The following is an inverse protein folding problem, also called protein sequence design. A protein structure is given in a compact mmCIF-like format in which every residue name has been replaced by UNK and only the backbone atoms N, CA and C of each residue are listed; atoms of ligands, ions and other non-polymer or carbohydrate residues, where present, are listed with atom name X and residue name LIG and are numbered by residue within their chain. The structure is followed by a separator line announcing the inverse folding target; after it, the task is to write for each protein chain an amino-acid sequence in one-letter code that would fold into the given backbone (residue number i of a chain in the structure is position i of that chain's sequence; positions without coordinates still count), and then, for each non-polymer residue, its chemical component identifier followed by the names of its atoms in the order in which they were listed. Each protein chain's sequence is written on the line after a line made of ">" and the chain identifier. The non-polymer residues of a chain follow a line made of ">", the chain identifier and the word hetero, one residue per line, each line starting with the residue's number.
data_IF_942644589581
#
_entry.id   IF_942644589581
#
_cell.length_a   1.000
_cell.length_b   1.000
_cell.length_c   1.000
_cell.angle_alpha   90.00
_cell.angle_beta   90.00
_cell.angle_gamma   90.00
#
_symmetry.space_group_name_H-M   'P 1'
#
loop_
_entity.id
_entity.type
_entity.pdbx_description
1 polymer ?
#
# COMPACT_ATOMS: atom_id res chain seq x y z
N UNK A 1 -15.82 13.06 23.83
CA UNK A 1 -17.17 12.77 23.71
C UNK A 1 -16.95 11.82 25.05
N UNK A 2 -18.51 12.44 25.52
CA UNK A 2 -19.18 11.67 26.67
C UNK A 2 -20.23 10.15 26.23
N UNK A 3 -18.99 9.27 26.21
CA UNK A 3 -19.67 7.76 25.85
C UNK A 3 -21.29 7.12 26.81
N UNK A 4 -20.88 7.93 27.64
CA UNK A 4 -21.86 6.98 29.06
C UNK A 4 -22.81 7.88 28.98
N UNK A 5 -22.91 9.51 28.91
CA UNK A 5 -23.87 10.00 28.18
C UNK A 5 -24.82 9.87 27.13
N UNK A 6 -24.36 9.61 26.03
CA UNK A 6 -24.30 9.88 24.60
C UNK A 6 -25.24 7.40 24.64
N UNK A 7 -24.47 6.96 25.28
CA UNK A 7 -25.78 5.55 25.57
C UNK A 7 -26.72 5.83 25.93
N UNK A 8 -26.75 6.69 27.42
CA UNK A 8 -27.69 6.62 28.16
C UNK A 8 -29.00 7.45 27.12
N UNK A 9 -28.75 8.72 26.28
CA UNK A 9 -29.83 9.44 25.43
C UNK A 9 -30.38 8.22 24.67
N UNK A 10 -29.69 7.46 23.84
CA UNK A 10 -29.79 6.43 22.97
C UNK A 10 -30.68 5.32 23.06
N UNK A 11 -30.14 4.81 24.73
CA UNK A 11 -31.11 4.21 24.87
C UNK A 11 -32.56 4.44 25.52
N UNK A 12 -32.83 5.84 25.80
CA UNK A 12 -34.07 6.39 26.00
C UNK A 12 -34.49 6.51 24.64
N UNK A 13 -33.50 6.22 23.90
CA UNK A 13 -34.44 6.80 22.32
C UNK A 13 -34.59 5.16 21.55
N UNK A 14 -35.11 4.25 22.68
CA UNK A 14 -35.04 2.66 22.41
C UNK A 14 -34.25 1.74 21.52
N UNK A 15 -32.82 2.44 21.52
CA UNK A 15 -31.87 1.90 20.95
C UNK A 15 -31.38 0.71 21.80
N UNK A 16 -31.17 -0.38 21.88
CA UNK A 16 -30.67 -1.79 22.26
C UNK A 16 -29.14 -2.05 22.66
N UNK A 17 -28.07 -2.08 23.54
CA UNK A 17 -27.15 -3.15 23.72
C UNK A 17 -26.84 -4.19 23.15
N UNK A 18 -25.75 -4.83 22.27
CA UNK A 18 -24.39 -3.93 22.22
C UNK A 18 -24.32 -2.66 21.01
N UNK A 19 -23.91 -1.37 21.38
CA UNK A 19 -24.09 -0.80 20.58
C UNK A 19 -22.31 -0.40 19.94
N UNK A 20 -22.10 0.03 18.50
CA UNK A 20 -20.77 -0.04 18.12
C UNK A 20 -21.07 1.84 17.42
N UNK A 21 -19.84 2.22 18.16
CA UNK A 21 -19.64 3.68 18.19
C UNK A 21 -18.26 3.74 17.14
N UNK A 22 -18.11 4.81 16.04
CA UNK A 22 -17.12 4.75 14.77
C UNK A 22 -17.53 6.54 15.13
N UNK A 23 -15.88 6.86 15.18
CA UNK A 23 -15.31 8.47 15.03
C UNK A 23 -14.69 8.54 13.85
N UNK A 24 -15.16 8.49 12.79
CA UNK A 24 -14.44 8.88 11.09
C UNK A 24 -13.41 10.31 11.57
N UNK A 25 -13.24 11.19 12.10
CA UNK A 25 -13.02 12.67 12.24
C UNK A 25 -11.73 11.91 13.03
N UNK A 26 -11.33 10.90 13.50
CA UNK A 26 -10.44 10.65 14.27
C UNK A 26 -9.48 9.73 13.12
N UNK A 27 -10.12 8.72 12.47
CA UNK A 27 -9.19 8.48 11.07
C UNK A 27 -8.66 9.19 10.08
N UNK A 28 -9.37 10.51 9.83
CA UNK A 28 -9.03 11.80 9.08
C UNK A 28 -7.85 12.71 9.58
N UNK A 29 -7.93 12.66 11.18
CA UNK A 29 -7.05 13.45 11.46
C UNK A 29 -5.97 12.61 12.21
N UNK A 30 -5.71 11.42 12.02
CA UNK A 30 -4.09 10.36 11.56
C UNK A 30 -3.72 10.53 10.31
N UNK A 31 -4.46 10.08 9.53
CA UNK A 31 -3.73 10.63 8.13
C UNK A 31 -3.20 11.80 8.15
N UNK A 32 -3.60 12.86 8.42
CA UNK A 32 -3.24 14.40 8.26
C UNK A 32 -2.09 14.50 9.07
N UNK A 33 -1.88 13.53 10.62
CA UNK A 33 -1.09 13.99 11.46
C UNK A 33 0.19 13.32 10.78
N UNK A 34 -0.08 12.10 9.98
CA UNK A 34 0.83 11.52 10.27
C UNK A 34 2.11 12.23 8.08
N UNK A 35 1.15 12.72 7.66
CA UNK A 35 1.50 13.26 6.24
C UNK A 35 1.76 14.80 6.97
N UNK A 36 1.32 15.22 7.64
CA UNK A 36 1.91 16.62 8.50
C UNK A 36 3.66 16.32 8.88
N UNK A 37 3.82 15.06 9.49
CA UNK A 37 5.03 14.77 9.92
C UNK A 37 6.20 14.81 8.82
N UNK A 38 6.06 13.85 8.41
CA UNK A 38 6.70 13.69 7.10
C UNK A 38 6.84 15.36 6.09
N UNK A 39 6.21 15.66 5.92
CA UNK A 39 6.17 16.87 5.05
C UNK A 39 6.73 18.03 5.48
N UNK A 40 6.50 18.03 7.24
CA UNK A 40 7.85 19.27 8.38
C UNK A 40 8.79 18.41 7.84
N UNK A 41 9.17 17.09 7.76
CA UNK A 41 10.71 16.93 7.87
C UNK A 41 10.99 16.56 6.43
N UNK A 42 10.83 16.76 5.65
CA UNK A 42 10.93 16.84 4.34
C UNK A 42 11.18 18.60 3.95
N UNK A 43 10.56 19.36 4.12
CA UNK A 43 10.46 20.87 4.56
C UNK A 43 11.83 21.31 4.66
N UNK A 44 11.83 20.86 6.28
CA UNK A 44 13.00 21.08 7.01
C UNK A 44 14.92 20.57 6.39
N UNK A 45 14.30 19.73 5.41
CA UNK A 45 15.53 18.68 5.41
C UNK A 45 15.59 19.23 3.66
N UNK A 46 14.85 20.36 3.12
CA UNK A 46 15.24 20.54 2.06
C UNK A 46 15.05 18.88 0.60
N UNK A 47 14.42 18.22 1.13
CA UNK A 47 14.08 16.73 0.37
C UNK A 47 13.39 17.31 -0.79
N UNK A 48 14.24 16.50 -1.86
CA UNK A 48 13.28 17.20 -3.27
C UNK A 48 11.80 16.02 -3.28
N UNK A 49 11.72 14.92 -2.29
CA UNK A 49 10.25 13.80 -2.18
C UNK A 49 9.53 13.96 -1.79
N UNK A 50 8.32 13.57 -2.58
CA UNK A 50 6.92 13.57 -1.72
C UNK A 50 7.06 12.18 -0.36
N UNK A 51 5.71 12.31 0.37
CA UNK A 51 5.65 11.05 0.81
C UNK A 51 4.29 11.18 0.37
N UNK A 52 3.36 10.01 0.35
CA UNK A 52 2.23 9.48 -0.06
C UNK A 52 2.12 8.58 1.45
N UNK A 53 1.18 8.63 2.15
CA UNK A 53 1.03 7.49 2.76
C UNK A 53 -0.08 6.51 2.22
N UNK A 54 0.40 5.22 2.28
CA UNK A 54 -0.52 4.05 1.47
C UNK A 54 -0.94 2.99 2.66
N UNK A 55 -2.79 2.90 2.24
CA UNK A 55 -3.29 2.24 3.39
C UNK A 55 -3.63 0.95 2.77
N UNK A 56 -3.06 0.09 3.30
CA UNK A 56 -3.36 -1.33 3.09
C UNK A 56 -4.88 -1.80 3.09
N UNK A 57 -5.59 -1.95 2.05
CA UNK A 57 -7.25 -2.46 2.30
C UNK A 57 -7.39 -3.76 2.82
N UNK A 58 -6.40 -4.65 3.52
CA UNK A 58 -6.75 -5.99 4.53
C UNK A 58 -6.86 -5.33 5.76
N UNK A 59 -6.41 -4.18 6.02
CA UNK A 59 -6.54 -3.86 7.38
C UNK A 59 -8.26 -3.72 7.70
N UNK A 60 -8.67 -3.17 6.97
CA UNK A 60 -10.47 -2.98 7.08
C UNK A 60 -10.93 -2.47 5.59
N UNK A 61 -11.70 -2.95 4.71
CA UNK A 61 -12.38 -3.04 3.60
C UNK A 61 -13.64 -2.42 4.06
N UNK A 62 -14.10 -2.26 5.61
CA UNK A 62 -15.15 -1.56 5.67
C UNK A 62 -15.37 -0.28 4.40
N UNK A 63 -16.73 0.09 3.28
CA UNK A 63 -16.64 1.38 2.97
C UNK A 63 -16.49 2.63 3.69
N UNK A 64 -17.15 2.80 4.75
CA UNK A 64 -17.24 3.60 5.59
C UNK A 64 -15.54 4.38 5.87
N UNK A 65 -14.87 3.32 6.27
CA UNK A 65 -13.69 3.47 6.86
C UNK A 65 -12.65 3.97 5.91
N UNK A 66 -12.58 3.02 4.55
CA UNK A 66 -11.67 3.19 3.15
C UNK A 66 -12.30 4.80 2.48
N UNK A 67 -13.55 5.15 2.48
CA UNK A 67 -13.67 6.16 2.33
C UNK A 67 -13.32 7.61 3.33
N UNK A 68 -13.47 7.53 4.39
CA UNK A 68 -12.88 8.24 5.34
C UNK A 68 -11.75 8.50 5.65
N UNK A 69 -10.75 7.60 4.83
CA UNK A 69 -9.01 7.53 5.12
C UNK A 69 -8.60 8.20 3.75
N UNK A 70 -9.75 7.83 2.35
CA UNK A 70 -9.15 8.64 1.42
C UNK A 70 -9.41 9.58 0.81
N UNK A 71 -10.35 9.88 1.56
CA UNK A 71 -10.94 11.71 1.56
C UNK A 71 -9.73 12.56 2.05
N UNK A 72 -8.75 13.62 1.45
CA UNK A 72 -7.61 14.42 1.83
C UNK A 72 -8.48 15.53 2.60
N UNK A 73 -8.06 16.13 3.34
CA UNK A 73 -8.71 17.59 4.15
C UNK A 73 -7.93 18.65 3.84
N UNK A 74 -6.67 18.42 3.02
CA UNK A 74 -6.04 19.57 2.17
C UNK A 74 -4.86 19.21 1.05
N UNK A 75 -4.18 20.14 0.88
CA UNK A 75 -3.06 19.77 -0.26
C UNK A 75 -2.10 19.06 0.60
N UNK A 76 -2.06 18.72 1.43
CA UNK A 76 -0.97 18.47 2.37
C UNK A 76 -1.13 17.14 2.86
N UNK A 77 -1.84 16.23 2.34
CA UNK A 77 -2.32 14.93 2.52
C UNK A 77 -2.68 14.25 0.75
N UNK A 78 -1.34 13.55 1.05
CA UNK A 78 -1.24 12.65 -0.27
C UNK A 78 -1.64 10.87 0.15
N UNK A 79 -2.61 10.57 -0.36
CA UNK A 79 -2.66 9.20 0.30
C UNK A 79 -3.24 7.90 -1.30
N UNK A 80 -2.65 7.50 -0.79
CA UNK A 80 -2.58 5.83 -1.90
C UNK A 80 -3.34 4.34 -1.08
N UNK A 81 -3.62 2.99 -1.77
CA UNK A 81 -4.40 2.19 -1.59
C UNK A 81 -3.28 1.11 -1.71
N UNK A 82 -2.99 -0.04 -0.84
CA UNK A 82 -2.36 -0.94 -1.21
C UNK A 82 -3.30 -2.18 -1.50
N UNK A 83 -3.33 -3.23 -2.71
CA UNK A 83 -3.99 -4.37 -2.80
C UNK A 83 -2.86 -5.67 -2.51
N UNK A 84 -3.00 -6.42 -2.04
CA UNK A 84 -2.12 -7.96 -1.49
C UNK A 84 -2.80 -9.73 -2.68
N UNK A 85 -4.33 -8.64 -3.38
CA UNK A 85 -4.82 -10.09 -3.59
C UNK A 85 -5.89 -9.28 -4.78
N UNK A 86 -6.31 -10.37 -5.58
CA UNK A 86 -7.40 -9.99 -6.65
C UNK A 86 -8.80 -9.64 -6.08
N UNK A 87 -9.28 -9.69 -5.07
CA UNK A 87 -10.44 -9.20 -4.61
C UNK A 87 -9.92 -7.63 -3.76
N UNK A 88 -8.87 -7.90 -3.55
CA UNK A 88 -8.49 -6.65 -2.63
C UNK A 88 -8.45 -5.28 -3.71
N UNK A 89 -7.63 -5.83 -4.56
CA UNK A 89 -7.63 -4.87 -5.98
C UNK A 89 -8.86 -4.52 -6.25
N UNK A 90 -9.83 -5.13 -6.88
CA UNK A 90 -11.48 -4.75 -6.96
C UNK A 90 -11.81 -4.19 -6.51
N UNK A 91 -11.42 -3.89 -4.76
CA UNK A 91 -12.02 -3.01 -4.03
C UNK A 91 -11.41 -1.90 -3.98
N UNK A 92 -9.83 -1.74 -3.95
CA UNK A 92 -8.94 -0.60 -4.42
C UNK A 92 -9.61 -0.06 -5.43
N UNK A 93 -9.93 -0.39 -6.58
CA UNK A 93 -10.33 -0.15 -7.99
C UNK A 93 -11.30 0.53 -7.92
N UNK A 94 -12.40 0.22 -7.15
CA UNK A 94 -13.76 0.79 -6.86
C UNK A 94 -13.41 2.08 -6.08
N UNK A 95 -12.85 2.02 -5.33
CA UNK A 95 -12.65 3.32 -3.91
C UNK A 95 -11.32 4.00 -4.21
N UNK A 96 -10.12 3.49 -5.05
CA UNK A 96 -9.40 4.70 -5.67
C UNK A 96 -9.93 6.44 -6.37
N UNK A 97 -9.29 7.19 -5.91
CA UNK A 97 -9.90 8.69 -6.72
C UNK A 97 -9.07 8.56 -7.55
N UNK A 98 -9.55 9.02 -8.91
CA UNK A 98 -9.28 9.44 -10.22
C UNK A 98 -7.40 9.82 -10.12
N UNK A 99 -6.58 8.76 -10.45
CA UNK A 99 -5.25 9.28 -10.91
C UNK A 99 -4.36 8.77 -9.23
N UNK A 100 -5.38 7.91 -8.31
CA UNK A 100 -4.47 8.23 -7.35
C UNK A 100 -3.78 6.56 -7.37
N UNK A 101 -2.80 6.60 -6.32
CA UNK A 101 -1.60 5.74 -6.24
C UNK A 101 -2.04 5.14 -5.43
N UNK A 102 -2.46 3.34 -6.72
CA UNK A 102 -2.88 1.95 -6.00
C UNK A 102 -0.95 1.53 -5.73
N UNK A 103 -0.79 0.66 -4.63
CA UNK A 103 -0.12 -0.33 -4.57
C UNK A 103 -0.15 -1.80 -4.66
N UNK A 104 0.18 -2.69 -5.39
CA UNK A 104 0.05 -4.09 -5.71
C UNK A 104 0.99 -5.09 -4.97
N UNK A 105 0.99 -5.74 -3.76
CA UNK A 105 1.79 -6.39 -2.73
C UNK A 105 1.01 -7.58 -3.03
N UNK A 106 2.20 -8.20 -2.19
CA UNK A 106 1.56 -10.20 -2.15
C UNK A 106 2.13 -10.93 -3.31
N UNK A 107 1.53 -11.89 -3.53
CA UNK A 107 1.82 -13.49 -4.64
C UNK A 107 0.71 -12.68 -6.07
N UNK A 108 1.43 -12.85 -7.05
CA UNK A 108 0.46 -12.17 -8.41
C UNK A 108 0.70 -13.69 -9.85
N UNK A 109 -0.49 -13.63 -9.77
CA UNK A 109 -0.61 -14.09 -11.13
C UNK A 109 -1.28 -13.57 -11.99
N UNK A 110 -1.09 -14.34 -13.38
CA UNK A 110 -1.76 -13.17 -14.35
C UNK A 110 -2.74 -12.66 -14.49
N UNK A 111 -4.27 -12.91 -13.97
CA UNK A 111 -5.16 -11.97 -13.81
C UNK A 111 -4.76 -11.08 -13.02
N UNK A 112 -4.59 -11.20 -11.54
CA UNK A 112 -4.20 -9.79 -11.23
C UNK A 112 -3.18 -9.20 -11.51
N UNK A 113 -1.85 -9.19 -12.30
CA UNK A 113 -1.31 -8.61 -12.58
C UNK A 113 -1.91 -8.07 -14.12
N UNK A 114 -2.82 -8.33 -15.20
CA UNK A 114 -4.00 -8.08 -16.12
C UNK A 114 -5.11 -6.89 -15.43
N UNK A 115 -5.45 -7.27 -14.11
CA UNK A 115 -6.75 -6.53 -13.03
C UNK A 115 -5.32 -4.92 -13.00
N UNK A 116 -4.28 -5.37 -12.51
CA UNK A 116 -3.47 -3.92 -12.09
C UNK A 116 -2.61 -3.09 -13.51
N UNK A 117 -3.01 -3.54 -14.49
CA UNK A 117 -3.00 -2.80 -15.72
C UNK A 117 -3.96 -2.37 -16.22
N UNK A 118 -4.65 -3.14 -16.31
CA UNK A 118 -6.19 -2.16 -16.49
C UNK A 118 -6.68 -0.95 -15.44
N UNK A 119 -6.53 -1.21 -14.29
CA UNK A 119 -6.00 0.36 -13.07
C UNK A 119 -5.45 1.06 -14.00
N UNK A 120 -4.15 0.89 -14.25
CA UNK A 120 -3.31 2.00 -15.01
C UNK A 120 -3.89 3.05 -15.81
N UNK A 121 -4.55 1.47 -17.37
CA UNK A 121 -5.28 2.22 -18.00
C UNK A 121 -6.59 3.47 -17.71
N UNK A 122 -7.13 2.85 -16.89
CA UNK A 122 -8.38 3.86 -16.29
C UNK A 122 -7.54 5.23 -15.73
N UNK A 123 -6.45 5.67 -15.51
CA UNK A 123 -5.74 6.59 -15.13
C UNK A 123 -4.82 6.50 -13.83
N UNK A 124 -5.06 5.14 -13.09
CA UNK A 124 -4.31 5.32 -11.62
C UNK A 124 -3.15 5.53 -12.17
N UNK A 125 -2.61 5.40 -11.12
CA UNK A 125 -0.91 5.68 -10.43
C UNK A 125 -0.74 3.79 -9.88
N UNK A 126 -0.42 3.10 -10.74
CA UNK A 126 -0.49 1.39 -10.06
C UNK A 126 1.11 0.90 -10.55
N UNK A 127 1.31 1.20 -9.33
CA UNK A 127 2.73 -0.14 -9.07
C UNK A 127 2.36 -1.43 -8.93
N UNK A 128 3.22 -2.64 -9.71
CA UNK A 128 3.15 -3.61 -9.21
C UNK A 128 4.43 -4.12 -8.77
N UNK A 129 4.53 -4.69 -7.82
CA UNK A 129 5.64 -5.20 -6.52
C UNK A 129 5.68 -6.92 -7.01
N UNK A 130 6.90 -6.34 -7.47
CA UNK A 130 7.54 -8.22 -8.01
C UNK A 130 7.73 -8.61 -6.48
N UNK A 131 7.54 -9.90 -6.18
CA UNK A 131 8.19 -10.68 -4.80
C UNK A 131 8.57 -11.80 -5.31
N UNK A 132 8.66 -12.28 -6.47
CA UNK A 132 8.75 -13.58 -7.11
C UNK A 132 9.17 -13.19 -8.10
N UNK A 133 10.90 -14.08 -8.86
CA UNK A 133 11.58 -14.14 -10.09
C UNK A 133 10.40 -14.53 -11.16
N UNK A 134 9.22 -15.31 -11.14
CA UNK A 134 8.21 -15.90 -12.02
C UNK A 134 7.29 -14.93 -12.09
N UNK A 135 6.88 -13.81 -11.52
CA UNK A 135 6.03 -12.36 -11.42
C UNK A 135 7.05 -11.51 -12.72
N UNK A 136 8.42 -11.67 -12.74
CA UNK A 136 9.04 -10.85 -13.66
C UNK A 136 8.26 -11.25 -15.21
N UNK A 137 8.58 -12.38 -15.68
CA UNK A 137 7.97 -12.96 -16.59
C UNK A 137 5.98 -12.98 -17.23
N UNK A 138 5.50 -12.43 -16.17
CA UNK A 138 4.29 -12.58 -16.03
C UNK A 138 4.06 -11.10 -16.70
N UNK A 139 5.01 -10.18 -15.86
CA UNK A 139 4.41 -8.37 -15.81
C UNK A 139 4.83 -8.47 -17.41
N UNK A 140 6.15 -8.62 -18.29
CA UNK A 140 6.65 -8.57 -19.33
C UNK A 140 5.52 -8.83 -20.91
N UNK A 141 5.00 -10.19 -20.51
CA UNK A 141 4.24 -10.62 -21.03
C UNK A 141 2.57 -10.30 -21.39
N UNK A 142 2.41 -9.76 -19.81
CA UNK A 142 0.79 -9.63 -19.90
C UNK A 142 1.08 -7.76 -20.49
N UNK A 143 2.12 -6.70 -19.81
CA UNK A 143 2.30 -6.07 -20.73
C UNK A 143 2.30 -5.65 -22.12
N UNK A 144 3.24 -6.46 -22.59
CA UNK A 144 3.21 -6.84 -24.05
C UNK A 144 1.81 -6.91 -24.72
N UNK A 145 1.08 -8.07 -23.77
CA UNK A 145 -0.57 -8.77 -24.70
C UNK A 145 -1.52 -7.41 -24.94
N UNK A 146 -1.65 -6.40 -23.64
CA UNK A 146 -2.25 -5.39 -23.30
C UNK A 146 -1.42 -3.99 -24.44
N UNK A 147 -0.50 -3.69 -24.43
CA UNK A 147 0.15 -2.63 -25.14
C UNK A 147 0.00 -1.58 -23.87
N UNK A 148 0.33 -2.04 -22.53
CA UNK A 148 0.33 -1.24 -21.26
C UNK A 148 2.08 -1.39 -20.78
N UNK A 149 2.16 -0.37 -20.57
CA UNK A 149 3.68 -0.32 -20.11
C UNK A 149 3.29 -0.08 -18.22
N UNK A 150 4.06 -1.10 -17.90
CA UNK A 150 3.69 -1.08 -16.40
C UNK A 150 4.39 -0.07 -15.62
N UNK A 151 4.40 0.44 -14.28
CA UNK A 151 4.69 1.06 -13.71
C UNK A 151 5.42 -1.08 -12.44
N UNK A 152 6.69 -0.61 -12.21
CA UNK A 152 7.09 -2.16 -11.50
C UNK A 152 7.91 -1.38 -9.98
N UNK A 153 7.20 -2.20 -9.29
CA UNK A 153 8.22 -2.42 -7.68
C UNK A 153 9.29 -3.51 -7.64
N UNK A 154 9.87 -3.23 -6.87
CA UNK A 154 10.65 -4.54 -6.65
C UNK A 154 10.70 -4.32 -4.87
N UNK A 155 10.15 -5.75 -4.29
CA UNK A 155 10.63 -5.69 -3.34
C UNK A 155 11.77 -6.33 -2.80
N UNK A 156 12.47 -5.78 -1.78
CA UNK A 156 13.64 -6.50 -1.42
C UNK A 156 13.71 -7.13 -0.20
N UNK A 157 14.17 -8.07 -0.21
CA UNK A 157 14.28 -8.96 1.22
C UNK A 157 15.68 -8.53 2.09
N UNK A 158 14.99 -7.80 3.02
CA UNK A 158 16.27 -7.84 3.90
C UNK A 158 16.95 -8.73 4.81
N UNK A 159 18.33 -8.36 5.07
CA UNK A 159 19.13 -9.32 5.88
C UNK A 159 18.90 -8.80 7.38
N UNK A 160 18.83 -8.07 7.58
CA UNK A 160 18.66 -7.52 8.96
C UNK A 160 17.43 -7.38 9.59
N UNK A 161 17.57 -8.08 10.74
CA UNK A 161 16.19 -8.42 11.41
C UNK A 161 15.62 -7.36 12.48
N UNK A 162 14.93 -6.47 12.05
CA UNK A 162 14.05 -5.27 13.56
C UNK A 162 14.28 -6.65 14.46
N UNK A 163 14.56 -6.21 15.83
CA UNK A 163 14.18 -6.81 17.26
C UNK A 163 12.79 -6.66 17.64
N UNK A 164 12.15 -7.34 16.33
CA UNK A 164 10.42 -7.61 16.74
C UNK A 164 10.05 -8.62 17.21
N UNK A 165 8.67 -9.20 17.85
CA UNK A 165 7.98 -10.22 18.52
C UNK A 165 7.57 -11.15 17.35
N UNK A 166 7.99 -10.79 16.16
CA UNK A 166 7.77 -11.52 14.79
C UNK A 166 9.01 -11.04 13.70
N UNK A 167 10.15 -11.63 14.22
CA UNK A 167 11.22 -11.96 13.49
C UNK A 167 11.68 -12.41 12.50
N UNK A 168 10.54 -13.86 12.76
CA UNK A 168 10.71 -14.71 11.82
C UNK A 168 9.79 -14.35 10.07
N UNK A 169 9.14 -13.18 10.37
CA UNK A 169 7.97 -12.72 9.08
C UNK A 169 9.37 -11.91 8.46
N UNK A 170 10.86 -11.33 8.84
CA UNK A 170 11.61 -10.81 7.84
C UNK A 170 13.45 -11.96 7.26
N UNK A 171 14.15 -11.19 7.59
CA UNK A 171 15.63 -11.64 7.05
C UNK A 171 15.44 -12.41 6.28
N UNK A 172 17.19 -13.22 6.27
CA UNK A 172 17.25 -14.34 4.93
C UNK A 172 16.78 -15.81 5.02
N UNK A 173 16.06 -16.35 6.03
CA UNK A 173 15.23 -17.11 5.80
C UNK A 173 13.42 -17.03 5.56
N UNK A 174 13.20 -15.43 4.95
CA UNK A 174 11.63 -14.79 4.49
C UNK A 174 11.57 -14.97 3.66
N UNK A 175 9.91 -15.66 3.15
CA UNK A 175 9.54 -16.08 2.34
C UNK A 175 9.05 -15.07 1.31
N UNK A 176 8.91 -13.89 1.87
CA UNK A 176 8.99 -12.43 0.97
C UNK A 176 9.64 -12.01 0.40
N UNK A 177 9.68 -11.56 -0.98
CA UNK A 177 11.15 -10.28 -1.87
C UNK A 177 11.96 -11.30 -2.30
N UNK A 178 12.59 -10.78 -3.04
CA UNK A 178 13.83 -10.74 -3.76
C UNK A 178 14.66 -11.09 -2.96
N UNK A 179 15.85 -11.93 -3.02
CA UNK A 179 17.23 -12.00 -2.24
C UNK A 179 18.29 -10.74 -3.21
N UNK A 180 19.34 -10.18 -3.08
CA UNK A 180 20.06 -9.51 -3.84
C UNK A 180 20.88 -10.15 -5.49
N UNK A 181 20.70 -11.85 -5.89
CA UNK A 181 21.14 -11.93 -6.93
C UNK A 181 19.61 -12.10 -7.46
N UNK A 182 18.41 -12.70 -7.02
CA UNK A 182 17.24 -12.69 -7.65
C UNK A 182 17.05 -11.22 -7.71
N UNK A 183 17.05 -10.11 -7.53
CA UNK A 183 17.09 -8.44 -7.87
C UNK A 183 17.46 -8.27 -9.14
N UNK A 184 18.90 -8.69 -9.16
CA UNK A 184 20.15 -8.58 -9.96
C UNK A 184 19.42 -9.16 -11.49
N UNK A 185 19.35 -10.03 -11.61
CA UNK A 185 18.35 -11.37 -12.46
C UNK A 185 16.87 -10.85 -12.71
N UNK A 186 16.46 -10.08 -12.13
CA UNK A 186 14.66 -9.43 -12.34
C UNK A 186 15.05 -8.35 -13.06
N UNK A 187 16.28 -7.34 -12.76
CA UNK A 187 16.46 -6.13 -13.54
C UNK A 187 17.16 -6.38 -14.84
N UNK A 188 17.97 -7.39 -15.42
CA UNK A 188 18.69 -7.18 -16.19
C UNK A 188 17.21 -7.91 -17.06
N UNK A 189 16.37 -9.28 -16.45
CA UNK A 189 15.43 -9.71 -17.50
C UNK A 189 14.74 -8.40 -18.01
N UNK A 190 14.08 -7.31 -17.30
CA UNK A 190 13.17 -6.47 -17.26
C UNK A 190 13.97 -5.44 -18.11
N UNK A 191 15.25 -5.26 -18.40
CA UNK A 191 16.49 -4.37 -19.28
C UNK A 191 16.18 -5.24 -20.39
N UNK A 192 16.14 -6.14 -20.63
CA UNK A 192 16.43 -6.97 -21.93
C UNK A 192 14.80 -6.55 -22.47
N UNK A 193 13.71 -6.46 -21.85
CA UNK A 193 12.12 -6.41 -22.29
C UNK A 193 12.30 -5.38 -22.35
N UNK A 194 12.99 -4.12 -22.30
CA UNK A 194 12.58 -2.56 -22.69
C UNK A 194 12.35 -2.29 -21.34
N UNK A 195 12.47 -2.55 -20.20
CA UNK A 195 11.25 -2.03 -19.29
C UNK A 195 11.85 -1.66 -17.94
N UNK A 196 12.93 -1.44 -18.15
CA UNK A 196 14.29 -1.61 -17.40
C UNK A 196 13.90 0.07 -16.47
N UNK A 197 13.23 0.84 -17.32
CA UNK A 197 13.30 2.62 -16.82
C UNK A 197 12.14 2.83 -15.56
N UNK A 198 11.37 1.58 -16.29
CA UNK A 198 9.64 1.29 -15.50
C UNK A 198 9.78 0.65 -13.88
N UNK A 199 11.37 0.32 -13.41
CA UNK A 199 11.33 0.18 -11.99
C UNK A 199 11.73 1.45 -11.42
N UNK A 200 10.48 1.80 -10.73
CA UNK A 200 10.10 2.83 -10.07
C UNK A 200 9.97 3.05 -8.93
N UNK A 201 9.70 2.03 -7.98
CA UNK A 201 9.89 1.44 -6.96
C UNK A 201 10.65 0.65 -5.81
N UNK A 202 10.92 0.81 -5.34
CA UNK A 202 11.84 -0.27 -4.29
C UNK A 202 11.19 0.01 -3.05
N UNK A 203 10.70 -1.39 -2.63
CA UNK A 203 9.64 -2.14 -1.52
C UNK A 203 10.36 -2.74 -0.38
N UNK A 204 10.23 -2.96 0.64
CA UNK A 204 10.81 -3.60 1.93
C UNK A 204 9.68 -3.53 3.17
N UNK A 205 10.28 -4.49 3.94
CA UNK A 205 9.47 -4.60 5.13
C UNK A 205 10.10 -4.78 6.13
N UNK A 206 10.67 -3.69 6.96
CA UNK A 206 10.99 -3.95 8.22
C UNK A 206 10.57 -5.15 9.20
N UNK A 207 10.05 -4.95 9.66
CA UNK A 207 9.19 -5.72 10.51
C UNK A 207 7.41 -5.76 11.00
N UNK A 208 7.03 -6.31 11.58
CA UNK A 208 5.77 -5.65 12.53
C UNK A 208 6.14 -5.98 13.97
N UNK A 209 5.20 -4.48 14.35
CA UNK A 209 5.03 -3.84 16.28
C UNK A 209 6.66 -3.70 16.63
N UNK A 210 7.04 -2.57 15.82
CA UNK A 210 8.89 -2.71 15.97
C UNK A 210 9.24 -1.52 17.23
N UNK A 211 9.41 -1.89 17.92
CA UNK A 211 9.19 -1.21 19.73
C UNK A 211 10.22 0.21 19.46
N UNK A 212 11.11 -0.18 18.75
CA UNK A 212 12.42 0.60 19.20
C UNK A 212 12.40 1.56 17.69
N UNK A 213 12.11 2.26 17.30
CA UNK A 213 12.26 4.12 16.19
C UNK A 213 13.56 4.13 15.82
N UNK A 214 14.79 3.91 16.14
CA UNK A 214 16.22 3.62 15.74
C UNK A 214 16.51 2.65 14.95
N UNK A 215 15.66 1.20 15.11
CA UNK A 215 16.00 0.42 14.36
C UNK A 215 15.07 0.56 12.40
#
# INVERSE_FOLDING_TARGET
>A
VDLYGLIGELTERGQDLPMLFRFPDILQDRVYRLCKAFNRSIRKRDYQGKYTAIYPIKVNQQESVVKNIIVPKNDEVSIGLEAGSKPELMIVLAFAPKGGTIVCNGYKDREFIRLALMGQRLGHQVFIVIEKEAEVDYVIEESAKLGITANIGMRVRLSSLAASKWADTGGEKGKFGLSSAQLISAAEKLKAAGLGEQVKLMHFHMGSQIANIGD
#
